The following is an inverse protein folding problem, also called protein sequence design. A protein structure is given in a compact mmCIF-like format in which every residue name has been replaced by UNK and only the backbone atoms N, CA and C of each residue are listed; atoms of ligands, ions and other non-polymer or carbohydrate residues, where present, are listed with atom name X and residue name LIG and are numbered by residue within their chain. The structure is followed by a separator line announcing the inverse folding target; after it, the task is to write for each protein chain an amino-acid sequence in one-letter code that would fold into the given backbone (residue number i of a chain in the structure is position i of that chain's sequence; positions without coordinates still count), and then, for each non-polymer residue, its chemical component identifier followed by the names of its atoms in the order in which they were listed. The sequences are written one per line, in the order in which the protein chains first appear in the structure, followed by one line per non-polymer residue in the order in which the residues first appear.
data_IF_921890610201
#
_entry.id   IF_921890610201
#
_cell.length_a   1.000
_cell.length_b   1.000
_cell.length_c   1.000
_cell.angle_alpha   90.00
_cell.angle_beta   90.00
_cell.angle_gamma   90.00
#
_symmetry.space_group_name_H-M   'P 1'
#
loop_
_entity.id
_entity.type
_entity.pdbx_description
1 polymer ?
#
# COMPACT_ATOMS: atom_id res chain seq x y z
N UNK A 1 22.69 10.69 3.06
CA UNK A 1 21.92 11.42 2.62
C UNK A 1 20.91 11.43 3.81
N UNK A 2 20.54 12.55 4.11
CA UNK A 2 19.48 12.64 5.41
C UNK A 2 17.77 12.28 5.22
N UNK A 3 17.20 11.73 5.71
CA UNK A 3 16.45 11.17 5.34
C UNK A 3 15.39 12.13 5.48
N UNK A 4 14.37 12.65 4.68
CA UNK A 4 13.04 13.27 4.72
C UNK A 4 12.34 13.13 6.12
N UNK A 5 12.08 14.52 6.62
CA UNK A 5 11.39 15.09 8.05
C UNK A 5 10.02 14.72 7.23
N UNK A 6 9.69 15.05 6.56
CA UNK A 6 8.05 15.14 6.13
C UNK A 6 7.32 13.86 6.38
N UNK A 7 6.07 14.35 7.18
CA UNK A 7 5.33 13.01 7.44
C UNK A 7 4.17 12.19 6.19
N UNK A 8 4.97 11.85 5.27
CA UNK A 8 4.52 11.17 4.12
C UNK A 8 3.19 10.02 4.05
N UNK A 9 3.91 9.51 4.90
CA UNK A 9 2.80 7.86 5.08
C UNK A 9 1.95 7.88 6.30
N UNK A 10 0.76 7.56 5.86
CA UNK A 10 -0.64 7.27 6.93
C UNK A 10 -0.07 6.09 8.01
N UNK A 11 -0.42 6.01 9.31
CA UNK A 11 -0.20 5.04 10.00
C UNK A 11 -1.16 4.00 9.73
N UNK A 12 -2.66 4.29 8.84
CA UNK A 12 -3.37 3.66 8.62
C UNK A 12 -2.54 2.32 7.64
N UNK A 13 -1.62 2.82 7.10
CA UNK A 13 -0.66 1.77 6.11
C UNK A 13 0.29 0.90 7.09
N UNK A 14 -0.15 0.75 8.09
CA UNK A 14 0.96 -0.19 9.06
C UNK A 14 -0.05 -1.25 9.83
N UNK A 15 -1.37 -0.48 9.66
CA UNK A 15 -2.80 -1.25 10.39
C UNK A 15 -2.41 -2.97 9.82
N UNK A 16 -2.40 -3.39 8.25
CA UNK A 16 -2.20 -4.79 7.66
C UNK A 16 -1.08 -5.11 8.41
N UNK A 17 0.05 -4.83 8.62
CA UNK A 17 1.22 -5.80 9.62
C UNK A 17 1.03 -5.68 10.81
N UNK A 18 0.95 -4.92 11.61
CA UNK A 18 -0.22 -5.17 13.00
C UNK A 18 -0.96 -6.09 13.11
N UNK A 19 -1.69 -6.29 12.00
CA UNK A 19 -2.94 -7.15 12.25
C UNK A 19 -2.04 -8.57 11.74
N UNK A 20 -1.19 -8.90 10.68
CA UNK A 20 -0.49 -10.03 10.76
C UNK A 20 0.29 -10.35 12.17
N UNK A 21 0.88 -9.25 12.78
CA UNK A 21 1.68 -9.85 13.49
C UNK A 21 0.83 -10.51 14.83
N UNK A 22 -0.14 -9.58 14.89
CA UNK A 22 -1.50 -10.08 16.19
C UNK A 22 -1.79 -11.49 15.76
N UNK A 23 -2.15 -11.81 14.83
CA UNK A 23 -2.28 -13.07 13.85
C UNK A 23 -1.16 -14.28 14.48
N UNK A 24 -0.06 -13.96 14.39
CA UNK A 24 1.30 -14.57 14.90
C UNK A 24 1.39 -14.73 16.13
N UNK A 25 0.98 -13.83 17.21
CA UNK A 25 0.71 -14.05 18.41
C UNK A 25 2.41 -13.00 18.30
N UNK A 26 3.35 -11.89 17.67
CA UNK A 26 4.25 -11.03 18.22
C UNK A 26 4.32 -10.17 18.71
N UNK A 27 4.69 -9.80 19.16
CA UNK A 27 5.19 -8.19 20.25
C UNK A 27 4.90 -7.36 19.45
N UNK A 28 4.06 -6.02 19.48
CA UNK A 28 4.06 -5.57 18.44
C UNK A 28 4.89 -4.16 18.63
N UNK A 29 5.66 -4.43 20.20
CA UNK A 29 6.92 -3.56 20.61
C UNK A 29 8.34 -4.08 19.71
N UNK A 30 8.24 -5.67 19.55
CA UNK A 30 9.17 -6.35 18.57
C UNK A 30 9.07 -5.29 17.24
N UNK A 31 8.29 -4.74 16.29
CA UNK A 31 8.31 -3.70 15.12
C UNK A 31 8.65 -2.65 15.05
N UNK A 32 8.89 -2.03 16.64
CA UNK A 32 9.47 -0.41 16.64
C UNK A 32 11.20 -0.21 16.91
N UNK A 33 11.70 -0.87 16.84
CA UNK A 33 13.29 -1.26 16.91
C UNK A 33 13.69 0.17 16.06
N UNK A 34 14.44 1.14 16.44
CA UNK A 34 14.65 2.46 16.02
C UNK A 34 13.88 3.15 15.59
N UNK A 35 12.48 2.65 15.90
CA UNK A 35 11.26 4.09 15.12
C UNK A 35 11.44 4.92 16.15
N UNK A 36 10.97 6.28 16.30
CA UNK A 36 11.20 7.14 17.18
C UNK A 36 9.65 7.20 17.63
N UNK A 37 8.71 6.55 17.39
CA UNK A 37 7.60 6.68 17.69
C UNK A 37 6.96 5.42 18.53
N UNK A 38 6.34 5.81 19.52
CA UNK A 38 5.78 4.30 20.28
C UNK A 38 4.30 4.33 19.48
N UNK A 39 3.92 3.26 20.09
CA UNK A 39 2.81 1.98 19.39
C UNK A 39 1.63 2.70 19.51
N UNK A 40 1.61 3.38 20.59
CA UNK A 40 0.16 4.49 20.68
C UNK A 40 -0.21 5.32 19.67
N UNK A 41 1.12 5.64 18.93
CA UNK A 41 1.30 6.97 17.86
C UNK A 41 0.70 6.00 16.73
N UNK A 42 1.70 4.73 16.58
CA UNK A 42 1.51 4.26 15.46
C UNK A 42 0.14 3.33 14.79
N UNK A 43 -0.45 3.03 16.43
CA UNK A 43 -1.56 2.40 16.08
C UNK A 43 -3.01 3.45 15.93
N UNK A 44 -2.65 4.88 15.83
CA UNK A 44 -3.95 6.12 15.66
C UNK A 44 -3.93 6.48 14.10
N UNK A 45 -4.58 5.91 13.46
CA UNK A 45 -5.00 5.79 11.91
C UNK A 45 -5.18 6.77 11.40
N UNK A 46 -5.43 8.51 12.66
CA UNK A 46 -5.03 9.76 11.57
C UNK A 46 -3.66 10.28 11.84
N UNK A 47 -2.70 9.63 12.56
CA UNK A 47 -1.43 10.23 12.08
C UNK A 47 -0.56 9.64 10.99
N UNK A 48 0.47 10.34 10.87
CA UNK A 48 1.25 9.73 9.90
C UNK A 48 3.09 9.95 10.18
N UNK A 49 4.01 9.67 9.41
CA UNK A 49 4.72 9.38 9.54
C UNK A 49 6.02 9.58 8.30
N UNK A 50 7.18 9.55 8.58
CA UNK A 50 8.23 9.65 7.36
C UNK A 50 8.47 8.28 6.79
N UNK A 51 8.94 8.74 5.57
CA UNK A 51 9.02 7.33 4.43
C UNK A 51 10.04 6.20 5.39
N UNK A 52 11.16 7.16 5.80
CA UNK A 52 12.58 6.23 6.24
C UNK A 52 11.05 5.69 7.75
N UNK A 53 10.64 6.05 8.57
CA UNK A 53 10.07 5.46 9.63
C UNK A 53 8.98 4.27 9.20
N UNK A 54 8.39 4.14 8.42
CA UNK A 54 7.64 3.36 7.09
C UNK A 54 9.02 2.01 7.06
N UNK A 55 10.35 2.60 6.16
CA UNK A 55 11.16 1.49 5.98
C UNK A 55 11.72 0.71 7.02
N UNK A 56 12.00 1.60 8.00
CA UNK A 56 12.31 0.73 9.01
C UNK A 56 11.53 -0.10 10.05
N UNK A 57 10.36 0.62 10.24
CA UNK A 57 9.20 -0.71 10.31
C UNK A 57 9.35 -1.86 10.03
N UNK A 58 8.87 -1.67 8.12
CA UNK A 58 8.92 -2.46 7.80
C UNK A 58 9.82 -3.75 7.76
N UNK A 59 11.42 -2.87 7.51
CA UNK A 59 12.63 -3.96 7.70
C UNK A 59 12.48 -4.49 8.73
N UNK A 60 11.87 -4.43 10.05
CA UNK A 60 11.99 -5.16 11.13
C UNK A 60 11.46 -5.93 11.38
N UNK A 61 10.20 -6.13 10.42
CA UNK A 61 8.94 -7.07 10.14
C UNK A 61 9.54 -8.19 9.62
N UNK A 62 10.39 -7.95 8.50
CA UNK A 62 11.28 -9.18 8.10
C UNK A 62 12.08 -10.56 8.78
N UNK A 63 11.97 -10.21 9.74
CA UNK A 63 12.39 -11.14 10.97
C UNK A 63 11.52 -12.39 11.05
N UNK A 64 9.83 -11.81 11.06
CA UNK A 64 8.86 -12.20 11.22
C UNK A 64 8.00 -12.85 9.76
N UNK A 65 8.24 -12.43 8.78
CA UNK A 65 7.35 -12.19 7.74
C UNK A 65 8.03 -12.92 6.65
N UNK A 66 7.81 -13.93 5.86
CA UNK A 66 7.99 -13.99 4.57
C UNK A 66 7.73 -13.25 3.44
N UNK A 67 8.38 -13.12 2.42
CA UNK A 67 7.69 -12.39 1.01
C UNK A 67 6.67 -12.16 0.62
N UNK A 68 5.96 -13.97 0.65
CA UNK A 68 4.75 -14.11 0.41
C UNK A 68 3.54 -13.75 1.27
N UNK A 69 3.90 -13.52 2.67
CA UNK A 69 3.16 -13.00 3.89
C UNK A 69 2.71 -11.27 3.19
N UNK A 70 4.25 -10.48 2.69
CA UNK A 70 3.58 -9.63 2.32
C UNK A 70 2.80 -9.20 1.33
N UNK A 71 2.79 -10.06 0.20
CA UNK A 71 1.95 -10.37 -0.65
C UNK A 71 0.87 -10.51 -0.31
N UNK A 72 0.67 -11.41 0.77
CA UNK A 72 -0.72 -11.40 1.41
C UNK A 72 -1.54 -10.71 2.31
N UNK A 73 -0.66 -9.45 2.90
CA UNK A 73 -1.04 -8.34 3.92
C UNK A 73 -1.76 -7.55 2.41
N UNK A 74 -0.94 -7.57 1.03
CA UNK A 74 -1.68 -6.26 0.63
C UNK A 74 -3.01 -6.80 0.28
N UNK A 75 -2.98 -7.86 -0.77
CA UNK A 75 -4.20 -9.09 -0.44
C UNK A 75 -5.21 -8.84 0.46
N UNK A 76 -5.34 -8.98 1.38
CA UNK A 76 -6.09 -8.98 2.63
C UNK A 76 -6.84 -7.29 3.11
N UNK A 77 -5.52 -6.15 2.41
CA UNK A 77 -6.28 -4.63 2.30
C UNK A 77 -6.99 -4.95 0.92
N UNK A 78 -7.25 -5.96 0.23
CA UNK A 78 -8.46 -5.40 -0.61
C UNK A 78 -9.47 -6.25 -0.49
N UNK A 79 -9.30 -7.70 0.65
CA UNK A 79 -10.52 -8.63 0.71
C UNK A 79 -11.43 -7.61 1.72
N UNK A 80 -10.53 -6.90 2.65
CA UNK A 80 -11.18 -6.04 3.75
C UNK A 80 -12.59 -4.92 3.35
N UNK A 81 -13.01 -5.43 1.98
CA UNK A 81 -14.16 -4.58 1.65
C UNK A 81 -13.71 -3.01 2.03
N UNK A 82 -12.77 -2.68 2.02
CA UNK A 82 -13.13 -1.02 2.38
C UNK A 82 -13.17 -0.27 0.76
N UNK A 83 -13.78 1.10 0.58
CA UNK A 83 -14.25 1.87 -0.34
C UNK A 83 -13.83 1.62 -1.81
N UNK A 84 -12.40 1.22 -1.73
CA UNK A 84 -11.67 0.74 -3.04
C UNK A 84 -12.15 -0.02 -4.11
N UNK A 85 -13.51 -0.57 -3.96
CA UNK A 85 -13.44 -2.07 -4.41
C UNK A 85 -14.58 -1.39 -5.89
N UNK A 86 -15.70 -0.78 -5.57
CA UNK A 86 -16.53 0.72 -6.37
C UNK A 86 -15.78 1.34 -7.51
N UNK A 87 -15.15 2.17 -7.06
CA UNK A 87 -13.84 3.13 -8.24
C UNK A 87 -13.10 2.04 -8.63
N UNK A 88 -12.52 0.86 -8.66
CA UNK A 88 -12.21 0.27 -9.27
C UNK A 88 -12.14 -0.36 -9.99
N UNK A 89 -13.51 -1.36 -9.51
CA UNK A 89 -14.35 -2.17 -10.49
C UNK A 89 -14.50 -1.26 -11.87
N UNK A 90 -14.95 -0.05 -11.52
CA UNK A 90 -15.70 1.01 -12.86
C UNK A 90 -14.28 1.32 -13.17
N UNK A 91 -13.10 1.54 -13.07
CA UNK A 91 -11.78 1.86 -13.64
C UNK A 91 -11.42 0.69 -14.58
N UNK A 92 -11.60 -0.11 -14.06
CA UNK A 92 -11.20 -1.62 -15.30
C UNK A 92 -12.15 -1.68 -16.40
N UNK A 93 -13.42 -1.73 -15.48
CA UNK A 93 -14.57 -2.31 -16.70
C UNK A 93 -14.65 -1.10 -17.81
N UNK A 94 -14.24 0.17 -17.72
CA UNK A 94 -14.64 1.19 -18.72
C UNK A 94 -12.84 1.81 -18.59
N UNK A 95 -11.87 1.02 -18.68
CA UNK A 95 -10.85 0.93 -19.40
C UNK A 95 -10.39 1.94 -20.34
N UNK A 96 -10.88 1.74 -21.37
CA UNK A 96 -10.76 2.44 -22.29
C UNK A 96 -10.94 3.95 -22.52
N UNK A 97 -12.31 4.10 -21.88
CA UNK A 97 -13.16 5.74 -21.76
C UNK A 97 -13.10 6.51 -21.12
N UNK A 98 -13.44 7.93 -21.53
CA UNK A 98 -13.53 8.73 -20.31
C UNK A 98 -13.51 8.74 -19.25
N UNK A 99 -14.49 7.73 -18.80
CA UNK A 99 -14.62 7.33 -17.34
C UNK A 99 -13.66 6.62 -16.53
N UNK A 100 -13.07 5.66 -16.95
CA UNK A 100 -12.14 5.10 -16.68
C UNK A 100 -11.20 6.31 -16.09
N UNK A 101 -10.61 7.20 -17.05
CA UNK A 101 -9.35 8.48 -16.75
C UNK A 101 -9.74 8.74 -15.58
N UNK A 102 -11.11 9.14 -15.07
CA UNK A 102 -11.49 9.72 -13.77
C UNK A 102 -11.89 9.21 -12.73
N UNK A 103 -11.53 7.89 -12.63
CA UNK A 103 -11.99 6.77 -11.80
C UNK A 103 -10.22 6.69 -11.24
N UNK A 104 -9.27 6.70 -12.76
CA UNK A 104 -7.60 6.76 -12.60
C UNK A 104 -7.81 7.95 -10.99
N UNK A 105 -8.05 9.14 -11.39
CA UNK A 105 -7.92 10.14 -10.17
C UNK A 105 -8.37 9.98 -8.81
N UNK A 106 -9.39 9.28 -9.16
CA UNK A 106 -9.97 9.23 -7.07
C UNK A 106 -9.24 7.99 -6.90
N UNK A 107 -9.04 6.81 -7.35
CA UNK A 107 -8.17 5.73 -7.03
C UNK A 107 -6.57 6.09 -6.36
N UNK A 108 -6.10 6.74 -7.11
CA UNK A 108 -4.80 7.00 -6.96
C UNK A 108 -4.94 8.15 -5.77
N UNK A 109 -5.94 9.20 -5.69
CA UNK A 109 -6.11 9.98 -4.67
C UNK A 109 -6.37 9.29 -3.63
N UNK A 110 -6.47 7.75 -3.08
CA UNK A 110 -6.57 6.94 -2.63
C UNK A 110 -5.66 6.68 -2.05
N UNK A 111 -4.87 6.41 -3.06
CA UNK A 111 -3.17 5.52 -2.52
C UNK A 111 -2.83 6.46 -1.88
N UNK A 112 -2.61 8.06 -3.05
CA UNK A 112 -1.75 9.57 -2.29
C UNK A 112 -2.51 9.65 -0.96
N UNK A 113 -3.52 9.42 -0.52
CA UNK A 113 -3.94 9.96 1.09
C UNK A 113 -3.32 8.38 2.27
N UNK A 114 -2.87 7.79 1.36
CA UNK A 114 -1.92 6.16 2.33
C UNK A 114 -0.85 6.61 2.15
N UNK A 115 0.25 7.15 1.39
CA UNK A 115 1.53 7.67 0.65
C UNK A 115 1.50 8.64 0.13
N UNK A 116 1.91 9.70 0.13
CA UNK A 116 1.86 10.90 -0.07
C UNK A 116 3.74 11.38 -1.19
N UNK A 117 4.24 10.68 -0.55
CA UNK A 117 5.92 10.27 -1.49
C UNK A 117 5.57 9.77 -2.55
N UNK A 118 5.01 8.39 -2.85
CA UNK A 118 4.84 7.12 -3.74
C UNK A 118 4.48 8.63 -5.11
N UNK A 119 4.69 8.55 -6.25
CA UNK A 119 4.40 8.55 -7.19
C UNK A 119 4.06 7.68 -8.19
N UNK A 120 3.46 8.25 -9.28
CA UNK A 120 2.70 6.76 -10.00
C UNK A 120 2.51 7.66 -11.80
N UNK A 121 2.76 6.13 -12.42
CA UNK A 121 2.43 6.75 -13.99
C UNK A 121 1.61 5.66 -14.38
N UNK A 122 0.45 5.80 -15.05
CA UNK A 122 -0.41 5.00 -15.36
C UNK A 122 -0.22 4.48 -16.64
N UNK A 123 -0.24 3.78 -17.96
CA UNK A 123 -0.26 3.48 -19.27
C UNK A 123 -1.57 2.32 -19.65
N UNK A 124 -2.06 2.97 -20.02
CA UNK A 124 -2.94 2.07 -20.89
C UNK A 124 -2.80 1.32 -22.34
N UNK A 125 -2.52 -0.15 -22.03
CA UNK A 125 -2.11 -0.54 -23.30
C UNK A 125 -3.06 -0.93 -24.35
N UNK A 126 -4.15 -1.57 -23.91
CA UNK A 126 -5.32 -1.99 -24.78
C UNK A 126 -6.46 -2.15 -23.53
N UNK A 127 -7.82 -2.89 -24.33
CA UNK A 127 -8.74 -2.90 -23.28
C UNK A 127 -8.82 -3.74 -21.56
N UNK A 128 -8.15 -4.75 -21.73
CA UNK A 128 -7.42 -5.18 -20.31
C UNK A 128 -6.34 -5.09 -19.82
N UNK A 129 -5.42 -4.40 -20.34
CA UNK A 129 -3.77 -4.16 -20.04
C UNK A 129 -3.48 -2.78 -20.13
N UNK A 130 -2.96 -2.69 -18.48
CA UNK A 130 -2.63 -1.63 -17.94
C UNK A 130 -0.98 -1.54 -17.11
N UNK A 131 -0.02 -0.13 -17.70
CA UNK A 131 1.03 -0.60 -16.80
C UNK A 131 0.95 0.40 -15.59
N UNK A 132 1.35 -0.12 -13.87
CA UNK A 132 1.71 0.98 -13.16
C UNK A 132 2.22 1.41 -12.76
N UNK A 133 3.44 2.34 -13.06
CA UNK A 133 4.26 2.39 -12.60
C UNK A 133 4.65 3.03 -11.48
N UNK A 134 5.38 2.77 -10.08
CA UNK A 134 5.54 3.35 -8.85
C UNK A 134 6.74 3.86 -9.00
N UNK A 135 6.78 5.16 -8.51
CA UNK A 135 8.29 5.41 -8.43
C UNK A 135 8.14 6.42 -7.39
N UNK A 136 9.72 6.86 -6.50
CA UNK A 136 10.22 8.28 -5.71
C UNK A 136 11.06 8.59 -6.22
N UNK A 137 11.58 9.95 -5.47
CA UNK A 137 12.20 10.90 -6.16
C UNK A 137 13.28 10.70 -5.82
N UNK A 138 14.57 11.04 -5.79
CA UNK A 138 15.76 11.26 -5.49
C UNK A 138 15.53 11.87 -3.84
N UNK A 139 16.80 10.49 -2.96
CA UNK A 139 16.80 10.61 -1.90
C UNK A 139 15.62 9.90 -0.87
N UNK A 140 14.28 9.17 -1.56
CA UNK A 140 14.25 8.73 -0.74
C UNK A 140 14.52 6.74 -0.85
N UNK A 141 14.63 6.10 0.34
CA UNK A 141 15.04 4.67 0.60
C UNK A 141 13.95 3.80 -0.66
N UNK A 142 14.63 2.87 -1.08
CA UNK A 142 14.08 1.39 -1.29
C UNK A 142 13.50 0.88 -0.32
N UNK A 143 12.12 0.49 -0.89
CA UNK A 143 11.59 -0.76 0.40
C UNK A 143 11.23 -1.74 -0.16
N UNK A 144 11.89 -2.94 -0.64
CA UNK A 144 11.36 -3.85 -1.21
C UNK A 144 10.29 -4.81 -0.82
N UNK A 145 9.65 -4.59 0.97
CA UNK A 145 8.28 -5.04 1.42
C UNK A 145 7.46 -4.51 0.41
N UNK A 146 7.38 -2.71 0.84
CA UNK A 146 6.15 -1.77 -0.32
C UNK A 146 6.00 -2.59 -1.45
N UNK A 147 6.96 -3.19 -2.32
CA UNK A 147 6.46 -3.56 -3.89
C UNK A 147 5.76 -4.79 -3.55
N UNK A 148 6.24 -5.77 -2.74
CA UNK A 148 5.67 -6.77 -2.06
C UNK A 148 4.22 -6.92 -1.79
N UNK A 149 3.77 -5.87 -0.72
CA UNK A 149 2.67 -5.30 -0.24
C UNK A 149 1.46 -4.82 -1.65
N UNK A 150 2.48 -3.92 -2.75
CA UNK A 150 1.69 -3.44 -3.86
C UNK A 150 1.54 -4.19 -4.80
N UNK A 151 2.39 -5.30 -5.16
CA UNK A 151 1.75 -6.47 -5.39
C UNK A 151 0.92 -7.41 -5.54
N UNK A 152 0.80 -7.68 -4.26
CA UNK A 152 -0.94 -8.55 -3.63
C UNK A 152 -1.84 -7.93 -3.47
N UNK A 153 -1.87 -6.47 -3.83
CA UNK A 153 -2.82 -5.30 -3.67
C UNK A 153 -3.33 -5.28 -5.22
N UNK A 154 -2.69 -5.77 -6.02
CA UNK A 154 -2.67 -5.28 -7.82
C UNK A 154 -3.57 -6.53 -8.22
N UNK A 155 -2.71 -7.67 -7.46
CA UNK A 155 -2.95 -9.34 -8.25
C UNK A 155 -4.74 -9.41 -7.30
N UNK A 156 -4.96 -9.00 -6.26
CA UNK A 156 -5.85 -9.27 -5.46
C UNK A 156 -6.94 -8.59 -6.24
N UNK A 157 -6.91 -7.51 -6.58
CA UNK A 157 -7.69 -6.56 -7.23
C UNK A 157 -8.10 -7.03 -8.46
N UNK A 158 -6.95 -7.36 -9.88
CA UNK A 158 -7.36 -8.03 -10.90
C UNK A 158 -8.25 -9.22 -10.90
N UNK A 159 -8.27 -10.14 -9.72
CA UNK A 159 -8.89 -11.53 -9.14
C UNK A 159 -10.36 -10.85 -8.86
N UNK A 160 -10.72 -9.99 -8.28
CA UNK A 160 -11.70 -9.28 -7.63
C UNK A 160 -12.70 -9.03 -8.58
N UNK A 161 -11.82 -8.10 -9.73
CA UNK A 161 -12.41 -7.89 -10.99
C UNK A 161 -13.00 -9.19 -11.74
N UNK A 162 -11.84 -9.76 -12.39
CA UNK A 162 -12.14 -11.39 -12.97
C UNK A 162 -13.64 -11.87 -12.67
N UNK A 163 -13.66 -11.59 -11.36
CA UNK A 163 -15.09 -12.56 -10.70
C UNK A 163 -16.21 -12.10 -10.72
N UNK A 164 -16.38 -11.03 -10.42
CA UNK A 164 -17.18 -9.85 -10.84
C UNK A 164 -17.79 -9.85 -12.23
N UNK A 165 -16.91 -10.36 -13.52
CA UNK A 165 -17.31 -10.03 -14.72
C UNK A 165 -17.62 -11.20 -14.98
N UNK A 166 -18.02 -12.64 -14.61
CA UNK A 166 -18.30 -13.82 -14.63
C UNK A 166 -20.12 -13.81 -14.53
#
# INVERSE_FOLDING_TARGET
MQPSNKKEVSCKALASVFLAAEIKNIDKNALLEGVPYKLEYLLNNRQRVEWWVWCKFISNSRVFFSPSEFEDMGARFIKSGTYIEGTLLAFFLFSTNKFARFLNKQVFKLAESICSCIKQHTEYIDKNNIIVTLYLEEGYEFCPEFFLISKGTWEQLALQIGENNR
#
